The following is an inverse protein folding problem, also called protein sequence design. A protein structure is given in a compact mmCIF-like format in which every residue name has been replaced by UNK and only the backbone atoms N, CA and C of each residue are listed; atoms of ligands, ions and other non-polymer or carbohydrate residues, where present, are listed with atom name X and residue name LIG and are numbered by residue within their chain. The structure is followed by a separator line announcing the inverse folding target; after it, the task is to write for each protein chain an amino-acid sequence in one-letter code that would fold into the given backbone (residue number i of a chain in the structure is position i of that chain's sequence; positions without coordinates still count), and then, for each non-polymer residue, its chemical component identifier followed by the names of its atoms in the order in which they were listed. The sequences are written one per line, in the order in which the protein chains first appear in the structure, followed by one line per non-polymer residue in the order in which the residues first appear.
data_IF_222262603712
#
_entry.id   IF_222262603712
#
_cell.length_a   1.000
_cell.length_b   1.000
_cell.length_c   1.000
_cell.angle_alpha   90.00
_cell.angle_beta   90.00
_cell.angle_gamma   90.00
#
_symmetry.space_group_name_H-M   'P 1'
#
loop_
_entity.id
_entity.type
_entity.pdbx_description
1 polymer ?
#
# COMPACT_ATOMS: atom_id res chain seq x y z
N UNK A 1 6.22 24.49 -9.75
CA UNK A 1 4.90 23.96 -9.85
C UNK A 1 5.13 23.35 -10.97
N UNK A 2 4.54 22.46 -10.78
CA UNK A 2 3.96 21.16 -11.68
C UNK A 2 3.58 21.98 -13.12
N UNK A 3 3.27 21.07 -14.10
CA UNK A 3 2.09 21.81 -15.16
C UNK A 3 2.28 20.13 -16.00
N UNK A 4 2.62 19.36 -15.33
CA UNK A 4 2.29 17.73 -16.07
C UNK A 4 2.76 16.79 -15.35
N UNK A 5 2.54 15.17 -15.06
CA UNK A 5 3.09 14.47 -14.71
C UNK A 5 4.25 13.76 -14.73
N UNK A 6 5.18 13.10 -14.48
CA UNK A 6 6.09 12.77 -14.75
C UNK A 6 6.72 11.06 -14.01
N UNK A 7 5.33 10.28 -13.94
CA UNK A 7 5.88 8.73 -13.51
C UNK A 7 7.26 8.52 -13.27
N UNK A 8 7.36 8.20 -11.82
CA UNK A 8 8.60 7.24 -11.50
C UNK A 8 9.82 8.70 -11.09
N UNK A 9 9.62 9.96 -11.12
CA UNK A 9 10.56 10.76 -10.84
C UNK A 9 10.24 11.59 -9.61
N UNK A 10 11.55 12.04 -8.99
CA UNK A 10 11.07 12.71 -7.82
C UNK A 10 9.75 13.58 -7.95
N UNK A 11 8.71 13.66 -7.06
CA UNK A 11 7.76 14.63 -6.80
C UNK A 11 8.05 15.47 -5.49
N UNK A 12 8.42 16.60 -5.64
CA UNK A 12 8.24 17.59 -4.63
C UNK A 12 7.01 18.06 -4.21
N UNK A 13 6.93 18.95 -2.93
CA UNK A 13 5.78 19.42 -2.44
C UNK A 13 6.07 21.01 -3.11
N UNK A 14 4.74 21.87 -2.73
CA UNK A 14 5.10 23.32 -2.47
C UNK A 14 6.35 24.30 -2.27
N UNK A 15 6.65 23.44 -1.27
CA UNK A 15 8.07 23.89 -0.32
C UNK A 15 9.26 23.60 -0.93
N UNK A 16 9.22 22.58 -1.81
CA UNK A 16 10.62 21.94 -2.75
C UNK A 16 10.93 20.68 -2.41
N UNK A 17 10.42 20.40 -1.34
CA UNK A 17 10.42 19.04 -0.66
C UNK A 17 9.92 17.68 -1.07
N UNK A 18 10.95 16.45 -1.06
CA UNK A 18 10.20 15.30 -1.73
C UNK A 18 8.84 14.88 -0.74
N UNK A 19 8.07 14.52 -1.66
CA UNK A 19 6.55 14.37 -1.40
C UNK A 19 6.49 13.09 0.02
N UNK A 20 5.66 12.62 0.97
CA UNK A 20 6.12 11.52 1.65
C UNK A 20 4.84 11.26 2.37
N UNK A 21 4.26 10.63 1.24
CA UNK A 21 2.62 9.75 1.28
C UNK A 21 2.67 8.06 0.91
N UNK A 22 3.37 7.42 1.21
CA UNK A 22 3.97 6.00 0.74
C UNK A 22 2.81 5.20 1.21
N UNK A 23 2.33 4.10 -0.06
CA UNK A 23 1.48 3.09 0.80
C UNK A 23 -0.15 3.64 0.95
N UNK A 24 -0.36 4.76 0.76
CA UNK A 24 -1.31 5.49 0.81
C UNK A 24 -2.58 6.28 -0.32
N UNK A 25 -3.47 6.65 0.27
CA UNK A 25 -4.64 7.23 -0.22
C UNK A 25 -4.62 8.28 -1.14
N UNK A 26 -5.38 8.85 -2.12
CA UNK A 26 -6.24 9.68 -2.32
C UNK A 26 -7.25 9.95 -1.80
N UNK A 27 -7.62 10.66 -1.03
CA UNK A 27 -9.39 11.10 -0.27
C UNK A 27 -9.43 12.36 -0.68
N UNK A 28 -10.72 12.28 -1.20
CA UNK A 28 -11.52 13.59 -2.08
C UNK A 28 -12.58 14.31 -0.75
N UNK A 29 -12.52 15.66 -0.51
CA UNK A 29 -13.59 16.32 0.26
C UNK A 29 -13.76 17.56 0.09
N UNK A 30 -14.66 18.07 0.07
CA UNK A 30 -15.22 19.63 -0.72
C UNK A 30 -14.77 20.19 -1.70
N UNK A 31 -13.85 19.54 -2.95
CA UNK A 31 -13.01 20.06 -4.16
C UNK A 31 -11.94 19.89 -3.64
N UNK A 32 -11.38 19.59 -2.51
CA UNK A 32 -10.18 19.32 -2.33
C UNK A 32 -9.48 17.99 -2.51
N UNK A 33 -8.50 17.52 -2.75
CA UNK A 33 -8.00 16.29 -2.95
C UNK A 33 -7.10 15.71 -1.97
N UNK A 34 -6.56 15.27 -0.57
CA UNK A 34 -6.01 14.75 0.28
C UNK A 34 -5.28 13.27 0.09
N UNK A 35 -4.01 13.57 0.22
CA UNK A 35 -2.98 12.80 -0.28
C UNK A 35 -2.65 11.81 1.49
N UNK A 36 -2.84 11.12 1.88
CA UNK A 36 -2.49 10.78 3.36
C UNK A 36 -1.32 8.96 2.92
N UNK A 37 -0.23 9.35 3.94
CA UNK A 37 0.33 7.76 3.45
C UNK A 37 1.46 7.90 4.58
N UNK A 38 2.11 6.76 4.58
CA UNK A 38 3.52 6.70 5.10
C UNK A 38 4.58 7.52 5.19
N UNK A 39 5.47 7.93 5.89
CA UNK A 39 5.97 9.12 6.01
C UNK A 39 7.21 8.27 6.30
N UNK A 40 8.62 8.37 5.12
CA UNK A 40 9.30 7.95 5.09
C UNK A 40 10.68 8.47 5.17
N UNK A 41 10.79 10.05 5.85
CA UNK A 41 11.89 10.55 5.73
C UNK A 41 12.99 10.71 6.31
N UNK A 42 12.89 9.19 7.01
CA UNK A 42 13.77 8.96 7.98
C UNK A 42 14.25 7.56 8.11
N UNK A 43 13.20 6.74 6.56
CA UNK A 43 13.62 5.27 6.48
C UNK A 43 14.68 5.01 5.35
N UNK A 44 16.52 4.93 5.92
CA UNK A 44 17.34 5.13 5.21
C UNK A 44 17.34 3.23 4.72
N UNK A 45 17.18 2.80 5.44
CA UNK A 45 17.20 1.36 5.47
C UNK A 45 18.72 0.92 6.61
N UNK A 46 19.35 2.10 6.73
CA UNK A 46 20.50 2.00 8.04
C UNK A 46 20.30 1.77 9.33
N UNK A 47 19.09 2.20 9.68
CA UNK A 47 18.45 2.04 11.69
C UNK A 47 17.33 1.21 11.52
N UNK A 48 16.91 1.12 12.64
CA UNK A 48 15.64 0.33 12.70
C UNK A 48 14.32 1.07 12.36
N UNK A 49 14.28 2.55 12.04
CA UNK A 49 12.75 3.30 11.73
C UNK A 49 12.76 2.62 10.69
N UNK A 50 11.25 2.38 10.62
CA UNK A 50 9.99 1.59 9.12
C UNK A 50 9.58 3.09 8.95
N UNK A 51 8.70 3.87 9.63
CA UNK A 51 8.13 4.82 9.99
C UNK A 51 8.10 5.72 10.25
N UNK A 52 8.09 7.30 10.02
CA UNK A 52 7.46 8.49 10.49
C UNK A 52 6.59 8.97 11.20
N UNK A 53 5.48 8.31 10.76
CA UNK A 53 3.99 8.81 11.37
C UNK A 53 3.73 8.50 9.77
N UNK A 54 2.68 8.83 9.95
CA UNK A 54 1.11 9.84 8.92
C UNK A 54 1.15 10.63 8.58
N UNK A 55 1.58 11.16 7.01
CA UNK A 55 1.26 12.30 6.53
C UNK A 55 0.20 12.99 5.34
N UNK A 56 -0.02 13.88 5.93
CA UNK A 56 -1.17 14.57 4.77
C UNK A 56 -0.52 15.51 4.06
N UNK A 57 -1.21 15.45 2.59
CA UNK A 57 -0.85 16.10 1.57
C UNK A 57 -2.43 17.09 0.66
N UNK A 58 -2.56 18.32 0.74
CA UNK A 58 -3.94 19.19 -0.06
C UNK A 58 -3.40 19.38 -1.45
N UNK A 59 -4.52 18.91 -2.33
CA UNK A 59 -3.97 19.76 -3.57
C UNK A 59 -5.47 20.15 -4.32
N UNK A 60 -5.22 20.79 -5.33
CA UNK A 60 -6.72 21.23 -5.91
C UNK A 60 -7.01 20.57 -7.41
N UNK A 61 -5.53 20.10 -8.09
CA UNK A 61 -4.84 19.71 -9.35
C UNK A 61 -4.67 18.45 -9.31
N UNK A 62 -3.81 17.68 -8.21
CA UNK A 62 -3.83 16.54 -8.13
C UNK A 62 -2.05 16.46 -8.79
N UNK A 63 -1.11 17.32 -8.76
CA UNK A 63 -0.02 18.09 -9.36
C UNK A 63 0.72 18.56 -8.52
N UNK A 64 0.28 19.63 -7.56
CA UNK A 64 0.96 20.44 -6.61
C UNK A 64 0.28 20.21 -5.18
N UNK A 65 0.98 19.58 -4.31
CA UNK A 65 0.75 19.28 -3.12
C UNK A 65 1.38 19.86 -2.10
N UNK A 66 0.41 20.85 -1.11
CA UNK A 66 0.83 21.21 -0.25
C UNK A 66 0.69 20.33 0.95
N UNK A 67 2.24 20.69 1.86
CA UNK A 67 2.39 19.71 3.08
C UNK A 67 1.52 20.24 4.12
N UNK A 68 0.50 19.11 4.91
CA UNK A 68 -0.80 19.64 6.12
C UNK A 68 0.06 19.12 7.19
N UNK A 69 1.32 18.49 6.74
CA UNK A 69 1.78 17.93 8.29
C UNK A 69 1.51 16.51 8.73
N UNK A 70 1.66 16.02 9.86
CA UNK A 70 1.76 14.86 10.48
C UNK A 70 0.64 15.00 10.80
N UNK A 71 -0.18 13.88 10.19
CA UNK A 71 -1.71 13.41 11.09
C UNK A 71 -2.03 12.37 11.99
N UNK A 72 -1.17 11.49 11.94
CA UNK A 72 0.02 10.64 13.00
C UNK A 72 1.21 10.75 13.45
N UNK A 73 1.53 11.57 14.48
CA UNK A 73 3.07 11.85 14.66
C UNK A 73 3.58 10.32 15.24
N UNK A 74 4.71 10.11 15.08
CA UNK A 74 5.44 9.36 15.88
C UNK A 74 5.64 9.79 16.93
N UNK A 75 5.77 8.39 17.86
CA UNK A 75 6.50 8.36 19.40
C UNK A 75 7.96 7.98 19.17
N UNK A 76 8.91 8.46 19.36
CA UNK A 76 9.93 8.26 19.21
C UNK A 76 10.96 7.68 20.39
N UNK A 77 10.09 8.35 21.47
CA UNK A 77 10.33 8.74 23.08
C UNK A 77 10.08 6.90 23.84
N UNK A 78 8.99 6.62 23.10
CA UNK A 78 8.54 5.28 23.72
C UNK A 78 8.45 4.10 23.02
N UNK A 79 9.54 3.52 23.43
CA UNK A 79 9.80 1.98 22.62
C UNK A 79 8.14 0.86 22.32
N UNK A 80 7.64 1.22 23.43
CA UNK A 80 6.28 0.53 23.95
C UNK A 80 4.89 0.95 22.85
N UNK A 81 5.29 2.03 22.49
CA UNK A 81 4.04 2.56 21.69
C UNK A 81 3.67 2.10 20.32
N UNK A 82 2.82 1.60 19.93
CA UNK A 82 2.41 1.25 18.64
C UNK A 82 2.69 2.24 17.52
N UNK A 83 2.86 3.51 17.83
CA UNK A 83 3.42 4.71 16.79
C UNK A 83 5.10 4.70 17.33
N UNK A 84 5.58 4.19 17.72
CA UNK A 84 7.18 4.09 17.74
C UNK A 84 7.86 3.56 15.80
N UNK A 85 9.06 4.61 15.72
CA UNK A 85 9.42 4.41 14.58
C UNK A 85 10.00 3.32 13.91
N UNK A 86 9.88 2.38 14.74
CA UNK A 86 10.34 0.99 15.01
C UNK A 86 9.73 -0.43 14.46
N UNK A 87 7.73 0.35 14.73
CA UNK A 87 7.03 -0.37 14.72
C UNK A 87 7.18 -0.64 12.82
N UNK A 88 6.72 -1.41 12.51
CA UNK A 88 6.16 -1.50 10.94
C UNK A 88 4.87 -1.30 9.88
N UNK A 89 4.71 -0.21 11.00
CA UNK A 89 3.02 0.98 10.32
C UNK A 89 3.62 1.02 8.30
N UNK A 90 2.38 0.61 7.71
CA UNK A 90 2.09 0.41 6.88
C UNK A 90 0.50 0.92 6.00
N UNK A 91 0.41 1.66 5.06
CA UNK A 91 -0.39 1.58 4.43
C UNK A 91 -1.85 2.16 4.87
N UNK A 92 -1.88 3.44 5.41
CA UNK A 92 -2.79 4.41 5.98
C UNK A 92 -4.07 4.48 4.98
N UNK A 93 -5.34 4.09 5.70
CA UNK A 93 -6.22 4.17 4.58
C UNK A 93 -7.18 4.66 5.16
N UNK A 94 -8.39 5.77 5.03
CA UNK A 94 -9.07 5.96 5.83
C UNK A 94 -10.82 6.33 5.24
N UNK A 95 -11.59 5.88 6.03
CA UNK A 95 -13.07 6.23 5.77
C UNK A 95 -13.60 7.64 6.43
N UNK A 96 -14.35 8.28 5.91
CA UNK A 96 -15.21 9.55 6.68
C UNK A 96 -16.44 8.49 7.09
N UNK A 97 -17.00 8.39 8.17
CA UNK A 97 -18.45 8.09 8.72
C UNK A 97 -19.64 9.38 9.11
N UNK A 98 -20.37 9.07 8.22
CA UNK A 98 -21.46 10.00 8.12
C UNK A 98 -22.49 9.94 9.37
N UNK A 99 -22.44 8.79 10.19
CA UNK A 99 -23.37 8.98 10.86
C UNK A 99 -22.49 8.98 12.41
N UNK A 100 -21.34 8.83 12.94
CA UNK A 100 -20.55 9.14 13.92
C UNK A 100 -19.70 10.25 13.63
N UNK A 101 -19.74 11.36 12.44
CA UNK A 101 -19.13 12.09 12.26
C UNK A 101 -17.16 12.13 12.50
N UNK A 102 -17.09 11.01 12.00
CA UNK A 102 -15.92 10.65 12.62
C UNK A 102 -14.55 10.25 11.25
N UNK A 103 -13.63 11.29 11.19
CA UNK A 103 -12.08 9.98 10.38
C UNK A 103 -11.92 8.70 10.79
N UNK A 104 -12.58 7.79 10.71
CA UNK A 104 -11.49 6.15 11.00
C UNK A 104 -10.43 5.79 9.77
N UNK A 105 -9.38 5.41 10.47
CA UNK A 105 -7.95 5.55 9.65
C UNK A 105 -8.11 4.31 10.36
N UNK A 106 -7.18 3.15 9.04
CA UNK A 106 -6.89 1.86 9.11
C UNK A 106 -5.59 1.86 9.53
N UNK A 107 -4.99 1.30 9.66
CA UNK A 107 -3.00 1.04 9.92
C UNK A 107 -2.40 -0.26 9.45
N UNK A 108 -1.83 -0.85 8.72
CA UNK A 108 -1.26 -1.77 8.89
C UNK A 108 -0.04 -2.29 9.48
N UNK A 109 0.59 -3.31 10.54
CA UNK A 109 1.11 -3.52 11.18
C UNK A 109 1.77 -4.77 10.81
N UNK A 110 3.02 -4.69 10.39
CA UNK A 110 3.73 -6.04 9.98
C UNK A 110 4.43 -7.31 11.04
N UNK A 111 4.36 -6.63 11.83
CA UNK A 111 5.41 -7.07 13.35
C UNK A 111 4.76 -8.21 13.52
N UNK A 112 3.23 -7.83 13.61
CA UNK A 112 2.50 -8.90 14.38
C UNK A 112 1.49 -9.36 13.17
N UNK A 113 1.60 -9.34 11.95
CA UNK A 113 0.37 -9.21 10.97
C UNK A 113 -1.08 -8.98 11.44
N UNK A 114 -1.07 -7.47 12.05
CA UNK A 114 -2.15 -6.69 12.13
C UNK A 114 -2.58 -5.34 12.03
N UNK A 115 -3.74 -5.38 12.06
CA UNK A 115 -4.25 -3.65 12.30
C UNK A 115 -4.18 -2.74 13.38
N UNK A 116 -3.95 -1.49 12.98
CA UNK A 116 -4.42 -0.56 14.72
C UNK A 116 -5.61 0.30 13.71
N UNK A 117 -6.70 0.64 14.70
CA UNK A 117 -8.17 1.08 14.12
C UNK A 117 -8.11 2.67 15.01
N UNK A 118 -8.11 3.65 14.40
CA UNK A 118 -7.86 5.05 14.79
C UNK A 118 -8.82 5.91 14.80
N UNK A 119 -9.94 7.00 15.34
CA UNK A 119 -10.62 8.11 15.02
C UNK A 119 -10.12 9.39 15.52
N UNK A 120 -10.64 10.62 14.77
CA UNK A 120 -10.95 11.62 14.65
C UNK A 120 -11.81 12.44 14.11
N UNK A 121 -12.26 13.51 15.00
CA UNK A 121 -13.45 14.39 14.54
C UNK A 121 -12.82 15.18 13.34
N UNK A 122 -11.60 15.26 13.29
CA UNK A 122 -11.55 16.29 12.20
C UNK A 122 -10.14 15.50 11.34
N UNK A 123 -10.25 15.72 9.83
CA UNK A 123 -9.17 14.88 8.69
C UNK A 123 -7.92 14.91 9.50
N UNK A 124 -7.59 16.00 9.77
CA UNK A 124 -6.14 16.49 10.45
C UNK A 124 -5.42 16.18 11.65
N UNK A 125 -6.84 15.09 12.40
CA UNK A 125 -6.51 14.67 13.44
C UNK A 125 -6.85 15.92 14.75
N UNK A 126 -6.69 15.38 16.17
CA UNK A 126 -5.67 14.66 16.61
C UNK A 126 -6.92 13.08 16.34
N UNK A 127 -5.34 11.86 15.90
CA UNK A 127 -6.16 10.75 15.89
C UNK A 127 -6.19 10.11 17.32
N UNK A 128 -7.22 8.89 18.08
CA UNK A 128 -7.06 8.54 18.58
C UNK A 128 -7.57 6.92 18.75
N UNK A 129 -6.55 6.02 19.25
CA UNK A 129 -6.27 4.73 18.98
C UNK A 129 -7.75 3.79 19.52
N UNK A 130 -8.32 3.83 18.69
CA UNK A 130 -9.72 2.83 18.98
C UNK A 130 -9.36 1.05 19.32
N UNK A 131 -8.44 0.89 18.48
CA UNK A 131 -8.32 -0.98 18.49
C UNK A 131 -6.55 -0.63 18.10
N UNK A 132 -5.32 -0.85 18.79
CA UNK A 132 -3.97 -1.21 18.76
C UNK A 132 -3.33 -2.31 17.99
N UNK A 133 -4.57 -3.59 18.18
CA UNK A 133 -3.86 -4.39 17.78
C UNK A 133 -5.55 -5.58 17.18
N UNK A 134 -5.85 -5.27 16.02
CA UNK A 134 -6.96 -5.93 15.34
C UNK A 134 -6.54 -7.19 14.60
N UNK A 135 -7.45 -8.53 14.69
CA UNK A 135 -7.13 -9.16 13.68
C UNK A 135 -8.23 -9.55 13.52
N UNK A 136 -8.69 -8.95 11.96
CA UNK A 136 -9.97 -9.66 11.36
C UNK A 136 -10.29 -11.05 10.98
N UNK A 137 -11.27 -11.50 12.01
CA UNK A 137 -11.66 -12.96 12.34
C UNK A 137 -11.17 -13.78 12.57
N UNK A 138 -9.84 -13.11 13.20
CA UNK A 138 -8.98 -14.09 13.88
C UNK A 138 -7.76 -14.20 13.14
N UNK A 139 -7.93 -13.80 11.66
CA UNK A 139 -6.26 -14.32 11.38
C UNK A 139 -5.13 -13.24 11.08
N UNK A 140 -3.83 -13.75 10.77
CA UNK A 140 -2.94 -12.70 10.09
C UNK A 140 -3.02 -11.99 9.00
N UNK A 141 -2.69 -10.50 9.47
CA UNK A 141 -3.43 -9.73 7.80
C UNK A 141 -2.17 -8.76 7.48
N UNK A 142 -2.18 -8.81 6.04
CA UNK A 142 -1.26 -7.79 5.02
C UNK A 142 -1.69 -6.52 4.73
N UNK A 143 -1.54 -6.41 3.71
CA UNK A 143 -1.99 -5.09 2.81
C UNK A 143 -3.42 -5.46 2.37
N UNK A 144 -3.89 -3.96 2.81
CA UNK A 144 -5.44 -3.96 2.53
C UNK A 144 -6.12 -2.80 1.85
N UNK A 145 -7.16 -2.43 1.81
CA UNK A 145 -7.93 -1.22 0.74
C UNK A 145 -9.35 -1.42 1.49
N UNK A 146 -9.76 -0.01 1.40
CA UNK A 146 -11.08 0.18 2.02
C UNK A 146 -12.10 0.89 1.04
N UNK A 147 -13.16 0.64 1.13
CA UNK A 147 -14.26 1.33 0.17
C UNK A 147 -15.52 1.13 0.82
N UNK A 148 -16.89 2.34 0.53
CA UNK A 148 -17.93 2.55 1.15
C UNK A 148 -18.52 2.85 -0.42
N UNK A 149 -19.94 2.68 -0.28
CA UNK A 149 -20.85 2.92 -0.98
C UNK A 149 -21.16 4.13 -0.72
N UNK A 150 -22.43 4.74 -1.82
CA UNK A 150 -22.96 6.31 -1.10
C UNK A 150 -23.94 5.92 -0.38
N UNK A 151 -24.34 4.65 0.48
CA UNK A 151 -25.29 4.10 1.43
C UNK A 151 -24.65 4.54 2.95
N UNK A 152 -23.49 4.53 2.82
CA UNK A 152 -22.50 4.18 4.10
C UNK A 152 -22.63 2.54 4.49
N UNK A 153 -22.28 1.75 3.33
CA UNK A 153 -22.01 0.21 3.41
C UNK A 153 -20.52 0.65 3.51
N UNK A 154 -19.84 -0.05 4.57
CA UNK A 154 -17.91 -0.30 3.80
C UNK A 154 -17.25 -1.51 4.02
N UNK A 155 -16.56 -1.43 3.68
CA UNK A 155 -16.03 -2.88 3.09
C UNK A 155 -14.43 -3.21 3.25
N UNK A 156 -13.31 -3.55 3.61
CA UNK A 156 -12.12 -3.78 3.66
C UNK A 156 -11.85 -5.25 2.28
N UNK A 157 -11.11 -4.97 2.10
CA UNK A 157 -10.56 -6.17 1.08
C UNK A 157 -8.91 -6.16 2.06
N UNK A 158 -8.06 -7.29 2.15
CA UNK A 158 -6.90 -7.54 2.46
C UNK A 158 -6.60 -9.12 2.63
N UNK A 159 -5.42 -8.91 2.68
CA UNK A 159 -4.29 -10.03 2.36
C UNK A 159 -4.59 -10.67 3.66
N UNK A 160 -4.91 -12.14 3.81
CA UNK A 160 -4.57 -13.14 4.67
C UNK A 160 -4.07 -14.05 5.31
N UNK A 161 -3.08 -14.21 5.98
CA UNK A 161 -2.15 -15.62 6.39
C UNK A 161 -0.76 -15.73 5.04
N UNK A 162 -0.50 -14.76 4.48
CA UNK A 162 -0.24 -14.88 3.56
C UNK A 162 -0.06 -16.24 2.00
N UNK A 163 -2.11 -16.08 2.15
CA UNK A 163 -2.42 -17.63 1.24
C UNK A 163 -3.61 -16.75 0.50
N UNK A 164 -4.21 -16.04 1.23
CA UNK A 164 -5.43 -15.48 0.74
C UNK A 164 -5.85 -13.95 0.69
N UNK A 165 -7.01 -13.40 -0.26
CA UNK A 165 -7.16 -12.15 -0.30
C UNK A 165 -8.45 -12.72 0.17
N UNK A 166 -9.04 -11.59 1.24
CA UNK A 166 -10.67 -11.91 1.74
C UNK A 166 -10.70 -10.30 1.29
N UNK A 167 -12.19 -10.27 0.74
CA UNK A 167 -13.51 -9.02 1.02
C UNK A 167 -13.94 -9.11 2.34
N UNK A 168 -14.14 -8.42 3.38
CA UNK A 168 -15.53 -8.56 4.49
C UNK A 168 -16.27 -7.22 4.84
N UNK A 169 -17.26 -7.12 4.96
CA UNK A 169 -18.24 -5.86 5.86
C UNK A 169 -17.83 -5.09 6.98
N UNK A 170 -17.80 -4.15 6.81
CA UNK A 170 -17.15 -2.92 8.44
C UNK A 170 -18.46 -2.88 8.80
N UNK A 171 -18.43 -3.01 10.37
CA UNK A 171 -19.47 -2.67 11.05
C UNK A 171 -19.95 -0.90 10.85
N UNK A 172 -20.84 -0.48 11.40
CA UNK A 172 -21.83 0.92 11.20
C UNK A 172 -20.72 1.93 11.64
N UNK A 173 -19.89 1.89 12.55
CA UNK A 173 -18.95 3.00 12.86
C UNK A 173 -17.47 2.92 11.93
N UNK A 174 -17.47 1.74 11.08
CA UNK A 174 -16.20 1.52 9.93
C UNK A 174 -14.95 0.67 11.13
N UNK A 175 -15.37 0.30 12.61
CA UNK A 175 -14.27 -0.17 13.20
C UNK A 175 -13.67 -1.33 13.42
N UNK A 176 -14.30 -1.72 12.99
CA UNK A 176 -14.34 -3.61 13.30
C UNK A 176 -14.90 -4.08 11.86
N UNK A 177 -14.05 -5.72 11.29
CA UNK A 177 -14.85 -6.38 10.43
C UNK A 177 -16.36 -6.94 11.01
N UNK A 178 -17.51 -7.07 10.25
CA UNK A 178 -18.67 -7.88 10.35
C UNK A 178 -18.76 -9.14 9.30
N UNK A 179 -19.27 -9.87 9.95
CA UNK A 179 -20.02 -10.96 8.43
C UNK A 179 -18.51 -12.21 8.90
N UNK A 180 -19.10 -13.22 7.61
CA UNK A 180 -17.84 -14.27 6.99
C UNK A 180 -16.88 -13.16 6.28
N UNK A 181 -16.21 -13.49 6.22
CA UNK A 181 -14.87 -12.99 4.71
C UNK A 181 -15.11 -13.99 3.78
N UNK A 182 -15.23 -13.38 2.74
CA UNK A 182 -15.19 -13.82 1.43
C UNK A 182 -13.69 -14.00 0.60
N UNK A 183 -13.48 -15.02 0.29
CA UNK A 183 -12.26 -15.47 -0.18
C UNK A 183 -12.48 -14.51 -2.18
N UNK A 184 -11.46 -13.82 -2.42
CA UNK A 184 -11.74 -13.93 -4.04
C UNK A 184 -10.44 -14.32 -4.05
N UNK A 185 -9.45 -14.39 -3.73
CA UNK A 185 -8.13 -15.05 -3.74
C UNK A 185 -7.99 -15.96 -2.53
N UNK A 186 -7.72 -17.21 -3.63
CA UNK A 186 -7.29 -18.52 -2.40
C UNK A 186 -6.14 -19.37 -2.42
N UNK A 187 -5.37 -19.77 -1.38
CA UNK A 187 -5.01 -20.87 -1.49
C UNK A 187 -3.22 -20.56 -3.11
N UNK A 188 -3.19 -19.37 -2.55
CA UNK A 188 -1.63 -19.42 -3.15
C UNK A 188 -0.82 -19.25 -2.17
N UNK A 189 0.49 -19.22 -2.80
CA UNK A 189 1.68 -19.23 -2.02
C UNK A 189 2.30 -17.66 -2.67
N UNK A 190 3.26 -17.49 -1.50
CA UNK A 190 4.18 -16.50 -2.10
C UNK A 190 5.62 -16.87 -3.01
N UNK A 191 5.36 -16.60 -4.44
CA UNK A 191 5.35 -15.06 -4.48
C UNK A 191 4.01 -14.77 -5.15
N UNK A 192 3.22 -15.66 -5.78
CA UNK A 192 2.11 -15.48 -6.58
C UNK A 192 0.46 -14.88 -5.51
N UNK A 193 0.76 -15.02 -3.95
CA UNK A 193 0.23 -14.57 -3.09
C UNK A 193 -0.40 -13.07 -3.69
N UNK A 194 -1.49 -12.73 -3.40
CA UNK A 194 -1.80 -11.08 -3.90
C UNK A 194 -1.98 -10.51 -2.77
N UNK A 195 -1.35 -9.17 -3.09
CA UNK A 195 -1.13 -8.52 -1.97
C UNK A 195 -1.64 -6.70 -2.34
N UNK A 196 -0.99 -5.66 -1.97
CA UNK A 196 -1.65 -4.23 -2.00
C UNK A 196 -2.65 -4.16 -3.04
N UNK A 197 -4.32 -4.81 -2.74
CA UNK A 197 -5.28 -4.80 -2.78
C UNK A 197 -5.64 -3.09 -3.49
N UNK A 198 -6.15 -3.11 -4.20
CA UNK A 198 -6.74 -1.70 -4.66
C UNK A 198 -8.12 -1.46 -5.43
N UNK A 199 -8.74 -1.62 -4.76
CA UNK A 199 -10.55 -1.17 -5.35
C UNK A 199 -10.56 -0.03 -5.80
N UNK A 200 -11.81 -0.37 -6.81
CA UNK A 200 -12.14 0.87 -7.22
C UNK A 200 -13.79 0.58 -7.99
N UNK A 201 -14.36 1.39 -8.15
CA UNK A 201 -15.99 1.40 -9.20
C UNK A 201 -16.11 1.96 -10.46
N UNK A 202 -16.59 1.50 -11.52
CA UNK A 202 -16.64 1.55 -12.78
C UNK A 202 -17.73 1.12 -12.97
N UNK A 203 -18.75 1.68 -13.51
CA UNK A 203 -19.90 1.56 -14.54
C UNK A 203 -20.24 0.86 -13.60
N UNK A 204 -20.81 0.59 -12.23
CA UNK A 204 -21.48 -0.14 -11.13
C UNK A 204 -20.65 -1.46 -10.71
N UNK A 205 -19.40 -1.70 -11.94
CA UNK A 205 -18.44 -3.55 -11.32
C UNK A 205 -17.48 -2.77 -10.62
N UNK A 206 -17.27 -3.71 -10.06
CA UNK A 206 -16.10 -3.68 -8.97
C UNK A 206 -14.75 -4.16 -9.42
N UNK A 207 -13.80 -3.26 -9.42
CA UNK A 207 -12.62 -3.30 -9.75
C UNK A 207 -11.58 -3.93 -8.59
N UNK A 208 -10.61 -4.99 -8.45
CA UNK A 208 -9.57 -5.06 -7.56
C UNK A 208 -8.18 -5.15 -8.22
N UNK A 209 -7.37 -4.33 -8.57
CA UNK A 209 -6.10 -4.48 -8.83
C UNK A 209 -5.17 -4.87 -7.13
N UNK A 210 -4.35 -5.65 -7.62
CA UNK A 210 -3.19 -6.26 -6.58
C UNK A 210 -1.57 -6.45 -7.14
N UNK A 211 -1.21 -6.97 -6.35
CA UNK A 211 0.08 -7.60 -6.94
C UNK A 211 0.63 -8.85 -6.43
N UNK A 212 1.58 -9.42 -6.72
CA UNK A 212 2.54 -10.48 -6.57
C UNK A 212 3.26 -10.08 -4.72
N UNK A 213 3.36 -10.81 -4.10
CA UNK A 213 3.98 -11.02 -2.48
C UNK A 213 5.57 -11.09 -2.91
N UNK A 214 6.18 -9.74 -3.44
CA UNK A 214 8.03 -9.92 -3.42
C UNK A 214 8.24 -8.91 -2.49
N UNK A 215 7.54 -8.23 -1.37
CA UNK A 215 8.59 -7.59 -0.25
C UNK A 215 8.39 -6.05 -1.45
N UNK A 216 9.57 -5.08 -1.45
CA UNK A 216 9.65 -4.00 -2.20
C UNK A 216 10.13 -3.94 -3.34
N UNK A 217 10.47 -5.03 -3.92
CA UNK A 217 10.48 -5.44 -5.61
C UNK A 217 9.73 -5.46 -6.02
N UNK A 218 9.43 -4.72 -7.17
CA UNK A 218 8.15 -5.22 -8.24
C UNK A 218 7.61 -5.93 -8.83
N UNK A 219 6.47 -6.11 -9.02
CA UNK A 219 6.21 -7.82 -9.47
C UNK A 219 4.53 -7.52 -10.83
N UNK A 220 4.32 -8.19 -10.97
CA UNK A 220 3.42 -8.15 -12.23
C UNK A 220 2.09 -8.19 -11.16
N UNK A 221 1.13 -6.83 -11.80
CA UNK A 221 0.16 -6.94 -11.71
C UNK A 221 -0.92 -7.32 -11.66
N UNK A 222 -2.43 -7.80 -11.17
CA UNK A 222 -3.30 -8.49 -11.86
C UNK A 222 -4.81 -7.77 -11.31
N UNK A 223 -5.48 -7.96 -12.44
CA UNK A 223 -7.05 -7.62 -12.23
C UNK A 223 -7.96 -7.96 -12.07
N UNK A 224 -9.09 -8.48 -11.05
CA UNK A 224 -10.12 -8.80 -11.10
C UNK A 224 -11.41 -7.66 -11.24
N UNK A 225 -12.32 -8.15 -11.22
CA UNK A 225 -13.50 -7.83 -11.66
C UNK A 225 -15.10 -8.06 -11.14
N UNK A 226 -15.80 -7.61 -10.68
CA UNK A 226 -17.63 -8.09 -10.11
C UNK A 226 -18.44 -7.47 -10.71
N UNK A 227 -19.39 -7.66 -10.37
CA UNK A 227 -20.93 -7.07 -10.29
C UNK A 227 -21.37 -6.69 -8.75
N UNK A 228 -20.46 -7.83 -7.93
CA UNK A 228 -20.80 -7.06 -6.60
C UNK A 228 -19.65 -6.99 -5.36
N UNK A 229 -19.47 -6.11 -4.26
CA UNK A 229 -18.19 -5.82 -3.81
C UNK A 229 -17.88 -6.61 -3.11
N UNK A 230 -18.32 -8.02 -3.09
CA UNK A 230 -17.47 -9.26 -2.72
C UNK A 230 -17.36 -10.69 -2.84
N UNK A 231 -18.42 -10.77 -4.12
CA UNK A 231 -18.68 -12.22 -4.32
C UNK A 231 -18.15 -11.97 -5.97
N UNK A 232 -17.96 -13.28 -6.97
CA UNK A 232 -18.04 -13.09 -7.65
C UNK A 232 -16.87 -12.54 -8.97
N UNK A 233 -15.71 -12.42 -8.17
CA UNK A 233 -14.60 -11.70 -9.14
C UNK A 233 -13.98 -12.71 -9.91
N UNK A 234 -14.28 -11.98 -11.31
CA UNK A 234 -13.15 -13.01 -12.44
C UNK A 234 -12.22 -12.06 -12.52
N UNK A 235 -10.77 -12.59 -12.80
CA UNK A 235 -9.36 -12.71 -13.07
C UNK A 235 -9.31 -11.71 -14.85
N UNK A 236 -9.02 -10.46 -14.87
CA UNK A 236 -9.11 -10.16 -16.09
C UNK A 236 -8.02 -10.16 -16.73
N UNK A 237 -6.69 -10.49 -15.83
CA UNK A 237 -5.05 -10.92 -16.50
C UNK A 237 -4.45 -9.55 -15.71
N UNK A 238 -3.19 -9.18 -16.63
CA UNK A 238 -1.71 -8.59 -16.06
C UNK A 238 -2.88 -7.27 -16.53
N UNK A 239 -2.51 -6.42 -15.35
CA UNK A 239 -2.64 -4.74 -15.43
C UNK A 239 -1.76 -3.86 -16.95
N UNK A 240 -0.40 -4.10 -16.54
CA UNK A 240 0.45 -3.11 -17.68
C UNK A 240 1.44 -4.60 -19.16
N UNK A 241 0.21 -5.30 -19.08
CA UNK A 241 0.52 -5.83 -20.67
C UNK A 241 1.38 -5.05 -21.56
N UNK A 242 2.65 -5.72 -21.76
CA UNK A 242 3.30 -4.98 -22.43
C UNK A 242 4.75 -4.02 -22.09
N UNK A 243 4.84 -4.13 -20.14
CA UNK A 243 5.77 -4.04 -19.47
C UNK A 243 6.92 -4.74 -19.74
N UNK A 244 7.94 -4.28 -20.69
CA UNK A 244 9.03 -5.15 -20.89
C UNK A 244 10.30 -5.76 -19.32
N UNK A 245 9.51 -5.25 -18.28
CA UNK A 245 9.87 -5.15 -16.96
C UNK A 245 9.53 -6.27 -16.05
N UNK A 246 8.20 -6.15 -16.45
CA UNK A 246 7.24 -7.52 -16.28
C UNK A 246 6.84 -6.99 -14.48
N UNK A 247 6.79 -5.55 -14.18
CA UNK A 247 7.00 -5.21 -12.91
C UNK A 247 5.98 -3.89 -12.41
N UNK A 248 4.82 -4.19 -13.84
CA UNK A 248 4.19 -3.11 -13.48
C UNK A 248 4.81 -1.47 -13.70
N UNK A 249 5.56 -1.70 -14.26
CA UNK A 249 6.47 -0.08 -14.57
C UNK A 249 7.19 0.15 -12.70
N UNK A 250 7.84 -0.89 -12.86
CA UNK A 250 8.53 -0.51 -11.14
C UNK A 250 7.18 -0.50 -10.57
N UNK A 251 6.33 -0.36 -10.41
CA UNK A 251 5.46 -0.19 -9.20
C UNK A 251 4.26 -1.05 -8.80
N UNK A 252 3.66 -0.46 -7.35
CA UNK A 252 3.18 -1.32 -6.68
C UNK A 252 2.08 -0.45 -6.87
N UNK A 253 0.88 -1.11 -6.76
CA UNK A 253 -0.54 -0.40 -6.79
C UNK A 253 -1.06 -0.15 -5.37
N UNK A 254 -1.56 1.15 -5.42
CA UNK A 254 -2.23 1.75 -3.72
C UNK A 254 -3.61 2.46 -4.02
N UNK A 255 -3.33 3.37 -5.00
CA UNK A 255 -5.04 4.02 -4.88
C UNK A 255 -5.27 4.37 -6.77
N UNK A 256 -6.89 3.74 -6.70
CA UNK A 256 -6.79 4.35 -8.08
C UNK A 256 -8.10 5.52 -7.44
N UNK A 257 -7.72 6.56 -8.27
CA UNK A 257 -8.87 7.95 -7.92
C UNK A 257 -9.42 8.22 -9.44
N UNK A 258 -11.07 8.39 -9.58
CA UNK A 258 -11.66 9.06 -10.72
C UNK A 258 -11.86 10.48 -10.64
N UNK A 259 -11.12 10.94 -11.98
CA UNK A 259 -11.28 12.52 -12.18
C UNK A 259 -11.79 12.68 -13.41
N UNK A 260 -13.04 13.35 -13.47
CA UNK A 260 -13.76 14.13 -14.59
C UNK A 260 -13.71 12.51 -15.85
N UNK A 261 -14.27 12.05 -15.23
CA UNK A 261 -14.55 10.24 -15.73
C UNK A 261 -13.42 9.59 -16.52
N UNK A 262 -12.16 9.67 -16.02
CA UNK A 262 -11.01 9.12 -16.11
C UNK A 262 -10.61 8.60 -14.79
N UNK A 263 -9.71 7.28 -14.90
CA UNK A 263 -9.50 6.56 -13.48
C UNK A 263 -7.99 6.61 -13.48
N UNK A 264 -7.11 7.44 -12.42
CA UNK A 264 -5.76 7.03 -12.34
C UNK A 264 -5.11 5.94 -11.12
N UNK A 265 -4.31 5.46 -12.38
CA UNK A 265 -3.59 4.49 -10.99
C UNK A 265 -2.53 5.31 -10.56
N UNK A 266 -2.41 5.07 -9.11
CA UNK A 266 -1.55 5.42 -8.40
C UNK A 266 -0.59 4.26 -8.11
N UNK A 267 0.59 3.94 -7.66
CA UNK A 267 1.48 2.93 -7.73
C UNK A 267 3.18 3.66 -7.10
N UNK A 268 3.54 3.17 -5.90
CA UNK A 268 4.35 3.06 -5.41
C UNK A 268 5.71 2.43 -6.29
N UNK A 269 6.99 3.41 -6.29
CA UNK A 269 8.42 3.17 -7.19
C UNK A 269 9.27 2.86 -5.66
N UNK A 270 8.80 2.16 -4.85
CA UNK A 270 9.76 1.62 -3.67
C UNK A 270 11.21 1.28 -3.82
N UNK A 271 12.09 1.29 -4.82
CA UNK A 271 13.39 0.85 -5.18
C UNK A 271 13.21 1.46 -6.48
N UNK A 272 13.80 2.85 -6.56
CA UNK A 272 14.02 3.97 -7.54
C UNK A 272 15.32 3.30 -8.53
N UNK A 273 16.17 2.69 -7.32
CA UNK A 273 17.36 2.43 -8.09
C UNK A 273 17.30 0.96 -9.02
N UNK A 274 15.98 0.06 -8.95
CA UNK A 274 15.32 -1.26 -9.51
C UNK A 274 15.41 -0.61 -11.23
N UNK A 275 15.39 0.19 -11.88
CA UNK A 275 15.39 0.82 -12.66
C UNK A 275 15.59 0.25 -14.00
N UNK A 276 16.55 -0.74 -13.66
CA UNK A 276 17.29 -1.79 -14.74
C UNK A 276 16.30 -3.03 -15.03
N UNK A 277 15.78 -3.47 -13.74
CA UNK A 277 15.09 -4.70 -13.45
C UNK A 277 14.42 -5.09 -13.56
N UNK A 278 14.27 -6.40 -13.71
CA UNK A 278 13.09 -7.17 -14.59
C UNK A 278 12.28 -8.60 -13.45
N UNK A 279 11.34 -8.51 -13.11
CA UNK A 279 10.61 -9.64 -12.59
C UNK A 279 10.65 -11.27 -13.69
N UNK A 280 11.40 -12.13 -12.95
CA UNK A 280 11.52 -13.26 -13.64
C UNK A 280 11.03 -14.33 -12.90
N UNK A 281 10.24 -14.32 -12.07
CA UNK A 281 10.12 -15.76 -10.87
C UNK A 281 10.86 -15.48 -9.48
N UNK A 282 12.15 -15.43 -10.04
CA UNK A 282 13.93 -16.04 -9.51
C UNK A 282 13.56 -14.64 -8.97
N UNK A 283 12.98 -15.17 -7.08
CA UNK A 283 13.47 -13.71 -5.78
C UNK A 283 14.99 -14.44 -4.92
N UNK A 284 15.73 -15.07 -5.65
CA UNK A 284 17.00 -15.29 -4.96
C UNK A 284 17.76 -14.31 -5.33
N UNK A 285 18.01 -13.77 -3.79
CA UNK A 285 19.37 -12.88 -3.87
C UNK A 285 20.19 -13.03 -4.48
N UNK A 286 20.67 -12.01 -5.06
CA UNK A 286 22.09 -11.84 -5.91
C UNK A 286 23.27 -12.58 -5.07
N UNK A 287 24.58 -12.98 -5.64
CA UNK A 287 25.49 -13.36 -4.68
C UNK A 287 25.93 -12.02 -3.69
N UNK A 288 26.18 -11.13 -4.27
CA UNK A 288 26.77 -10.01 -3.23
C UNK A 288 25.49 -9.92 -1.55
N UNK A 289 24.38 -10.27 -2.01
CA UNK A 289 23.41 -9.95 -0.98
C UNK A 289 22.96 -11.37 -0.31
N UNK A 290 23.46 -12.77 -0.73
CA UNK A 290 23.81 -13.71 -0.08
C UNK A 290 25.00 -13.78 0.87
N UNK A 291 26.15 -13.24 0.19
CA UNK A 291 27.22 -13.31 1.40
C UNK A 291 27.31 -12.43 2.58
N UNK A 292 26.52 -11.24 2.43
CA UNK A 292 25.84 -10.17 3.47
C UNK A 292 24.78 -11.14 4.66
N UNK A 293 24.38 -12.30 3.61
CA UNK A 293 23.46 -12.89 5.21
C UNK A 293 23.64 -13.70 4.91
N UNK A 294 24.87 -14.46 4.63
CA UNK A 294 25.63 -15.39 5.48
C UNK A 294 26.27 -15.01 6.44
N UNK A 295 27.08 -13.70 6.49
CA UNK A 295 27.68 -13.14 6.82
C UNK A 295 27.26 -12.38 8.41
N UNK A 296 26.00 -12.51 7.96
CA UNK A 296 25.15 -11.83 9.35
C UNK A 296 24.71 -13.11 10.29
N UNK A 297 24.35 -14.29 9.78
CA UNK A 297 24.06 -15.60 10.11
C UNK A 297 24.85 -16.04 10.97
N UNK A 298 26.26 -15.92 10.62
CA UNK A 298 27.30 -16.34 11.10
C UNK A 298 28.14 -15.57 12.19
N UNK A 299 27.47 -14.23 12.44
CA UNK A 299 27.39 -12.98 13.59
C UNK A 299 26.50 -13.47 14.83
N UNK A 300 25.35 -13.64 14.21
CA UNK A 300 24.32 -14.40 15.03
C UNK A 300 24.24 -15.47 15.38
N UNK A 301 24.93 -16.42 14.57
CA UNK A 301 25.65 -18.21 15.29
C UNK A 301 24.43 -18.53 15.01
N UNK A 302 23.87 -18.51 13.93
CA UNK A 302 22.40 -19.06 13.06
C UNK A 302 22.63 -19.94 12.34
N UNK A 303 22.39 -21.32 12.49
CA UNK A 303 22.99 -22.30 11.37
C UNK A 303 21.45 -21.94 10.13
N UNK A 304 21.57 -22.09 8.91
CA UNK A 304 20.56 -21.64 7.66
C UNK A 304 19.62 -23.16 7.51
N UNK A 305 20.33 -24.11 7.73
CA UNK A 305 19.70 -25.48 7.87
C UNK A 305 18.49 -25.83 9.71
N UNK A 306 19.85 -25.54 10.40
CA UNK A 306 19.05 -25.82 12.18
C UNK A 306 17.91 -24.68 12.30
N UNK A 307 18.42 -23.17 12.14
CA UNK A 307 17.83 -21.93 12.41
C UNK A 307 16.86 -21.52 11.64
N UNK A 308 16.17 -22.27 10.49
CA UNK A 308 15.69 -21.86 9.27
C UNK A 308 14.72 -20.94 9.16
N UNK A 309 13.94 -20.67 10.50
CA UNK A 309 12.83 -19.86 10.48
C UNK A 309 13.43 -18.52 10.87
N UNK A 310 14.45 -18.56 11.84
CA UNK A 310 15.35 -17.16 11.95
C UNK A 310 16.28 -16.43 10.85
N UNK A 311 16.69 -17.77 10.53
CA UNK A 311 17.65 -17.07 9.27
C UNK A 311 16.70 -16.92 8.45
N UNK A 312 15.85 -17.08 7.74
CA UNK A 312 14.42 -16.55 7.12
C UNK A 312 14.38 -15.22 6.96
N UNK A 313 14.35 -14.29 8.28
CA UNK A 313 13.86 -13.75 9.11
C UNK A 313 15.08 -12.65 8.66
N UNK A 314 16.23 -12.83 8.85
CA UNK A 314 17.73 -12.52 8.54
C UNK A 314 17.38 -12.33 6.95
N UNK A 315 17.57 -13.31 6.23
CA UNK A 315 17.48 -13.41 4.24
C UNK A 315 16.47 -12.05 4.02
N UNK A 316 15.80 -12.25 4.48
CA UNK A 316 14.77 -11.47 4.22
C UNK A 316 14.33 -9.89 4.59
N UNK A 317 15.10 -9.52 6.15
CA UNK A 317 15.46 -8.08 6.16
C UNK A 317 16.93 -8.00 5.32
N UNK A 318 17.68 -8.32 5.23
CA UNK A 318 18.90 -7.96 4.51
C UNK A 318 18.54 -7.69 3.22
N UNK A 319 17.55 -8.71 2.17
CA UNK A 319 17.00 -8.55 0.67
C UNK A 319 16.33 -7.64 0.63
N UNK A 320 15.17 -7.21 1.31
CA UNK A 320 14.59 -5.97 1.18
C UNK A 320 14.92 -4.72 2.23
N UNK A 321 16.45 -4.64 2.98
CA UNK A 321 16.92 -3.40 3.39
C UNK A 321 16.90 -2.40 2.19
N UNK A 322 15.95 -1.52 2.00
CA UNK A 322 16.30 -0.11 0.80
C UNK A 322 16.36 1.28 1.26
N UNK A 323 16.34 1.98 0.68
CA UNK A 323 16.27 3.48 1.35
C UNK A 323 15.09 4.16 0.88
N UNK A 324 13.86 3.55 1.33
CA UNK A 324 12.28 4.27 0.84
C UNK A 324 11.95 5.44 1.04
N UNK A 325 13.20 6.23 1.90
CA UNK A 325 12.66 7.77 1.83
C UNK A 325 13.64 8.23 0.10
N UNK A 326 13.69 7.64 -0.53
CA UNK A 326 13.80 7.83 -1.86
C UNK A 326 12.81 7.25 -2.51
N UNK A 327 11.84 6.29 -2.17
CA UNK A 327 10.73 5.95 -2.97
C UNK A 327 10.03 7.21 -4.15
N UNK A 328 9.57 6.43 -4.76
CA UNK A 328 9.12 7.71 -6.01
C UNK A 328 7.36 7.06 -6.32
N UNK A 329 6.72 8.02 -6.96
CA UNK A 329 5.55 7.32 -7.75
C UNK A 329 5.55 7.38 -8.80
N UNK A 330 4.35 6.26 -9.23
CA UNK A 330 3.89 5.69 -10.73
C UNK A 330 2.10 6.56 -10.77
N UNK A 331 2.19 7.65 -11.36
CA UNK A 331 0.80 8.07 -11.43
C UNK A 331 0.68 7.93 -12.73
N UNK A 332 -0.64 7.43 -13.22
CA UNK A 332 -0.63 7.10 -15.12
C UNK A 332 -1.97 6.71 -15.03
N UNK A 333 -2.70 7.32 -16.12
CA UNK A 333 -4.32 7.01 -16.51
C UNK A 333 -4.52 5.45 -16.47
N UNK A 334 -5.53 5.39 -16.58
CA UNK A 334 -6.15 3.72 -16.50
C UNK A 334 -7.21 4.04 -18.12
N UNK A 335 -6.55 2.96 -19.46
CA UNK A 335 -6.86 3.00 -20.31
C UNK A 335 -7.81 1.47 -20.19
N UNK A 336 -8.44 1.50 -21.61
CA UNK A 336 -9.43 -0.04 -21.67
C UNK A 336 -9.74 -0.68 -22.57
N UNK A 337 -9.40 -2.08 -22.51
CA UNK A 337 -9.51 -2.71 -23.12
C UNK A 337 -10.80 -4.10 -23.06
N UNK A 338 -12.10 -3.24 -23.49
CA UNK A 338 -13.34 -3.89 -23.36
C UNK A 338 -13.58 -3.47 -21.86
N UNK A 339 -13.56 -4.66 -20.62
CA UNK A 339 -13.88 -4.73 -19.50
C UNK A 339 -12.50 -4.64 -18.56
N UNK A 340 -11.32 -5.06 -19.34
CA UNK A 340 -9.94 -4.78 -18.44
C UNK A 340 -9.44 -3.54 -18.76
N UNK A 341 -8.77 -2.90 -17.72
CA UNK A 341 -8.26 -1.38 -17.18
C UNK A 341 -6.84 -2.31 -17.93
N UNK A 342 -6.04 -1.16 -18.38
CA UNK A 342 -4.60 -1.42 -19.01
C UNK A 342 -3.82 0.11 -18.59
N UNK A 343 -2.81 -0.32 -18.39
CA UNK A 343 -2.13 0.82 -17.74
C UNK A 343 -1.07 1.00 -19.12
N UNK A 344 -0.41 2.24 -19.52
CA UNK A 344 0.43 2.42 -20.75
C UNK A 344 1.54 3.37 -20.01
N UNK A 345 2.95 2.86 -20.32
CA UNK A 345 3.84 4.26 -19.67
C UNK A 345 3.39 5.56 -20.35
N UNK A 346 3.92 6.79 -19.60
CA UNK A 346 3.47 7.93 -20.47
C UNK A 346 4.78 8.18 -19.46
N UNK A 347 6.09 8.86 -20.16
CA UNK A 347 6.96 9.40 -20.06
C UNK A 347 6.57 10.69 -19.28
N UNK A 348 5.69 11.51 -19.69
CA UNK A 348 5.20 12.64 -19.18
C UNK A 348 3.72 12.87 -19.81
N UNK A 349 3.04 13.67 -19.10
CA UNK A 349 1.44 13.76 -19.48
C UNK A 349 0.49 14.87 -18.78
N UNK A 350 -0.27 15.13 -18.93
CA UNK A 350 -1.40 15.76 -18.38
C UNK A 350 -2.88 15.59 -18.38
N UNK A 351 -3.41 15.70 -17.08
CA UNK A 351 -4.46 15.49 -16.79
C UNK A 351 -5.70 16.15 -18.09
#
# INVERSE_FOLDING_TARGET
MYTAFTPGAPWLDTDGKRIQAHGGQIFQENGTYYWLGENKDHTTGEDEVWTWGVRLYSSHDLMNWQDEGLIVPPEPDDRESILHPARHLDRPHLLFNEKTKKYVLWLKFCDDSHYAVLTADALKGPYTIVNSRYFPCGRKCGDFDLWKDEKGNAYIYFEADHTDLLGAHLSADYTQVEGEPVAIYSGKKPPETREAPTHFVRGGRHYLLTSGMTGYRPNPSEVAVSDDPLRGYTVLGDLSEGDPSNTTFHSQSTCVIEVNGRYLYLGDRWMPELNDWSYTGDLRPDPATQKKIMAKLKELGLDPVRDREEAMKVAIHISEACNTSLADYVLLPLEWEGERPILHWKDTWKL
#
